data_IF_690268675209
#
_entry.id   IF_690268675209
#
_cell.length_a   1.000
_cell.length_b   1.000
_cell.length_c   1.000
_cell.angle_alpha   90.00
_cell.angle_beta   90.00
_cell.angle_gamma   90.00
#
_symmetry.space_group_name_H-M   'P 1'
#
loop_
_entity.id
_entity.type
_entity.pdbx_description
1 polymer ?
#
# COMPACT_ATOMS: atom_id res chain seq x y z
N UNK A 1 1.62 -7.12 -17.51
CA UNK A 1 0.50 -7.13 -16.13
C UNK A 1 1.20 -5.97 -15.38
N UNK A 2 0.42 -4.88 -15.21
CA UNK A 2 1.31 -3.94 -13.72
C UNK A 2 1.54 -4.59 -12.66
N UNK A 3 2.67 -5.16 -12.67
CA UNK A 3 3.24 -6.22 -11.46
C UNK A 3 3.44 -5.21 -9.93
N UNK A 4 4.21 -3.94 -10.55
CA UNK A 4 4.51 -3.39 -9.39
C UNK A 4 4.22 -1.82 -9.68
N UNK A 5 3.54 -1.40 -8.39
CA UNK A 5 2.67 0.10 -8.30
C UNK A 5 3.66 1.41 -8.30
N UNK A 6 5.09 1.10 -8.14
CA UNK A 6 5.83 2.44 -8.20
C UNK A 6 7.10 1.92 -9.19
N UNK A 7 6.69 1.27 -10.23
CA UNK A 7 7.35 0.94 -10.97
C UNK A 7 7.37 1.30 -12.28
N UNK A 8 8.84 2.37 -12.87
CA UNK A 8 9.12 3.03 -14.27
C UNK A 8 7.60 2.73 -15.25
N UNK A 9 7.63 1.43 -15.39
CA UNK A 9 6.52 0.90 -16.59
C UNK A 9 5.51 1.49 -16.06
N UNK A 10 4.66 1.38 -14.88
CA UNK A 10 3.77 1.46 -14.21
C UNK A 10 2.84 2.72 -14.29
N UNK A 11 4.35 3.88 -14.18
CA UNK A 11 4.52 5.13 -14.34
C UNK A 11 4.27 5.47 -15.05
N UNK A 12 4.87 5.05 -16.61
CA UNK A 12 4.54 5.15 -17.92
C UNK A 12 3.32 4.98 -18.24
N UNK A 13 2.65 4.02 -18.02
CA UNK A 13 1.96 3.62 -18.45
C UNK A 13 0.29 4.44 -17.98
N UNK A 14 0.47 4.69 -16.94
CA UNK A 14 -0.32 5.52 -16.15
C UNK A 14 -0.20 7.07 -16.79
N UNK A 15 0.98 7.39 -17.40
CA UNK A 15 0.99 8.79 -18.26
C UNK A 15 0.53 8.32 -19.28
N UNK A 16 0.56 7.06 -20.10
CA UNK A 16 -0.08 7.27 -21.36
C UNK A 16 -1.61 7.07 -21.33
N UNK A 17 -2.22 6.74 -19.99
CA UNK A 17 -3.75 6.23 -20.23
C UNK A 17 -3.93 7.76 -19.72
N UNK A 18 -3.95 8.36 -19.15
CA UNK A 18 -4.06 10.27 -18.85
C UNK A 18 -3.89 10.93 -19.90
N UNK A 19 -2.70 10.88 -21.30
CA UNK A 19 -2.62 11.31 -22.25
C UNK A 19 -3.66 10.90 -23.04
N UNK A 20 -3.78 9.72 -23.29
CA UNK A 20 -5.26 9.01 -24.05
C UNK A 20 -6.50 9.35 -23.58
N UNK A 21 -6.72 9.67 -22.24
CA UNK A 21 -7.99 10.25 -21.71
C UNK A 21 -8.18 11.99 -21.86
N UNK A 22 -7.43 12.70 -22.18
CA UNK A 22 -7.00 14.23 -21.77
C UNK A 22 -8.22 14.27 -22.16
N UNK A 23 -8.89 15.72 -21.75
CA UNK A 23 -9.81 16.28 -22.23
C UNK A 23 -9.88 17.17 -24.04
N UNK A 24 -8.32 17.38 -24.34
CA UNK A 24 -8.38 17.52 -25.95
C UNK A 24 -8.58 16.27 -26.61
N UNK A 25 -8.37 15.21 -26.60
CA UNK A 25 -7.74 13.99 -27.19
C UNK A 25 -10.00 13.24 -27.08
N UNK A 26 -10.44 13.69 -25.73
CA UNK A 26 -11.75 12.83 -25.73
C UNK A 26 -12.50 14.12 -26.55
N UNK A 27 -12.46 15.16 -26.70
CA UNK A 27 -13.38 16.33 -26.98
C UNK A 27 -12.85 16.54 -29.12
N UNK A 28 -11.66 15.48 -29.52
CA UNK A 28 -11.43 15.24 -30.97
C UNK A 28 -12.13 14.03 -31.03
N UNK A 29 -12.00 13.31 -30.38
CA UNK A 29 -13.00 11.52 -30.88
C UNK A 29 -14.23 12.13 -30.50
N UNK A 30 -14.87 13.20 -30.39
CA UNK A 30 -16.31 13.38 -30.01
C UNK A 30 -16.47 14.22 -31.24
N UNK A 31 -15.57 15.05 -31.77
CA UNK A 31 -15.75 15.53 -32.78
C UNK A 31 -15.75 14.89 -34.09
N UNK A 32 -15.43 13.79 -34.40
CA UNK A 32 -15.24 12.97 -35.55
C UNK A 32 -16.44 11.80 -36.08
N UNK A 33 -16.19 11.66 -37.13
CA UNK A 33 -17.37 10.53 -37.71
C UNK A 33 -17.91 9.16 -36.93
N UNK A 34 -17.10 8.51 -36.31
CA UNK A 34 -17.71 7.97 -35.07
C UNK A 34 -18.03 8.19 -33.98
N UNK A 35 -18.04 9.58 -33.67
CA UNK A 35 -18.21 10.34 -32.42
C UNK A 35 -19.64 9.48 -31.46
N UNK A 36 -20.59 8.68 -31.69
CA UNK A 36 -21.25 8.22 -30.70
C UNK A 36 -20.77 7.07 -30.40
N UNK A 37 -19.69 5.94 -31.16
CA UNK A 37 -19.37 4.87 -31.05
C UNK A 37 -18.24 5.15 -29.72
N UNK A 38 -17.64 6.17 -30.04
CA UNK A 38 -16.23 7.00 -29.27
C UNK A 38 -16.85 7.07 -27.26
N UNK A 39 -18.59 8.47 -27.52
CA UNK A 39 -18.73 8.36 -26.35
C UNK A 39 -18.94 6.84 -25.85
N UNK A 40 -19.89 5.75 -26.02
CA UNK A 40 -19.58 4.56 -25.77
C UNK A 40 -18.93 4.06 -25.17
N UNK A 41 -17.43 3.70 -25.64
CA UNK A 41 -16.15 3.32 -25.48
C UNK A 41 -15.62 4.22 -24.30
N UNK A 42 -15.83 5.69 -24.20
CA UNK A 42 -15.17 6.46 -23.16
C UNK A 42 -16.25 6.33 -21.77
N UNK A 43 -17.42 5.89 -22.70
CA UNK A 43 -18.48 6.20 -20.55
C UNK A 43 -18.00 4.28 -19.90
N UNK A 44 -17.73 3.10 -21.15
CA UNK A 44 -16.89 1.99 -20.52
C UNK A 44 -15.88 2.07 -19.79
N UNK A 45 -14.88 2.75 -20.35
CA UNK A 45 -13.70 2.98 -19.59
C UNK A 45 -13.95 3.79 -18.83
N UNK A 46 -14.76 4.45 -18.24
CA UNK A 46 -15.15 5.37 -16.89
C UNK A 46 -15.77 5.02 -15.99
N UNK A 47 -16.74 3.94 -16.53
CA UNK A 47 -16.96 2.89 -15.55
C UNK A 47 -16.33 1.58 -15.28
N UNK A 48 -15.13 1.54 -15.25
CA UNK A 48 -14.12 0.77 -15.16
C UNK A 48 -13.35 1.36 -13.90
N UNK A 49 -12.93 2.45 -14.38
CA UNK A 49 -11.94 3.39 -13.75
C UNK A 49 -12.75 3.74 -12.80
N UNK A 50 -13.93 3.82 -12.06
CA UNK A 50 -15.04 4.28 -11.60
C UNK A 50 -14.69 3.86 -10.15
N UNK A 51 -14.83 4.27 -8.62
CA UNK A 51 -14.37 4.17 -7.81
C UNK A 51 -15.11 2.58 -7.27
N UNK A 52 -16.61 2.16 -7.80
CA UNK A 52 -17.13 1.20 -7.18
C UNK A 52 -16.25 -0.44 -8.18
N UNK A 53 -15.81 -0.29 -9.08
CA UNK A 53 -14.99 -0.88 -10.28
C UNK A 53 -13.37 -1.63 -9.03
N UNK A 54 -13.17 0.26 -9.46
CA UNK A 54 -11.70 -0.29 -8.59
C UNK A 54 -11.47 -0.89 -7.34
N UNK A 55 -12.61 -0.09 -6.10
CA UNK A 55 -12.39 -1.03 -5.04
C UNK A 55 -12.92 -2.64 -4.62
N UNK A 56 -13.98 -2.86 -5.79
CA UNK A 56 -14.17 -4.73 -6.11
C UNK A 56 -12.88 -5.06 -6.69
N UNK A 57 -12.14 -4.76 -7.54
CA UNK A 57 -10.74 -5.21 -7.60
C UNK A 57 -9.25 -5.40 -6.72
N UNK A 58 -9.55 -4.14 -5.96
CA UNK A 58 -8.67 -4.04 -4.72
C UNK A 58 -9.11 -4.96 -3.17
N UNK A 59 -10.15 -5.23 -3.66
CA UNK A 59 -11.14 -6.29 -2.55
C UNK A 59 -10.33 -7.73 -2.42
N UNK A 60 -10.67 -7.72 -3.60
CA UNK A 60 -10.42 -9.50 -4.54
C UNK A 60 -9.09 -9.67 -4.48
N UNK A 61 -8.14 -8.20 -4.78
CA UNK A 61 -6.42 -8.11 -4.14
C UNK A 61 -6.26 -8.84 -2.95
N UNK A 62 -7.27 -8.47 -1.75
CA UNK A 62 -6.79 -9.16 -0.58
C UNK A 62 -6.91 -10.65 -0.91
N UNK A 63 -7.94 -11.13 -1.58
CA UNK A 63 -8.29 -12.62 -1.35
C UNK A 63 -7.54 -13.71 -2.32
N UNK A 64 -6.51 -12.80 -2.65
CA UNK A 64 -5.32 -14.52 -3.29
C UNK A 64 -5.52 -15.44 -2.73
N UNK A 65 -6.26 -16.50 -3.26
CA UNK A 65 -6.58 -17.86 -2.03
C UNK A 65 -4.97 -18.52 -1.85
N UNK A 66 -3.92 -18.59 -1.06
CA UNK A 66 -2.99 -19.31 -0.92
C UNK A 66 -2.99 -20.37 -0.88
N UNK A 67 -2.68 -21.30 -2.22
CA UNK A 67 -2.43 -22.82 -1.62
C UNK A 67 -2.04 -23.09 -0.25
N UNK A 68 -2.55 -24.50 0.12
CA UNK A 68 -2.79 -25.35 1.18
C UNK A 68 -3.62 -23.86 2.62
N UNK A 69 -4.14 -22.96 2.48
CA UNK A 69 -4.34 -22.44 3.63
C UNK A 69 -6.29 -21.72 2.96
N UNK A 70 -6.26 -22.51 1.90
CA UNK A 70 -8.04 -22.86 2.12
C UNK A 70 -8.75 -23.43 3.11
N UNK A 71 -9.86 -23.04 2.77
CA UNK A 71 -11.25 -23.73 4.08
C UNK A 71 -10.87 -25.29 4.09
N UNK A 72 -11.33 -26.11 2.81
CA UNK A 72 -10.97 -27.30 2.50
C UNK A 72 -9.65 -27.87 2.90
N UNK A 73 -8.61 -27.40 2.56
CA UNK A 73 -7.46 -27.67 2.78
C UNK A 73 -6.83 -27.54 3.85
N UNK A 74 -7.12 -26.87 4.95
CA UNK A 74 -7.23 -26.40 6.46
C UNK A 74 -7.55 -27.67 7.31
N UNK A 75 -9.41 -27.84 6.41
CA UNK A 75 -9.70 -28.75 7.02
C UNK A 75 -9.05 -30.39 7.03
N UNK A 76 -8.31 -30.96 5.26
CA UNK A 76 -7.92 -32.02 5.48
C UNK A 76 -6.36 -32.10 6.04
N UNK A 77 -5.56 -30.81 6.05
CA UNK A 77 -4.17 -30.66 6.86
C UNK A 77 -4.59 -31.13 8.37
N UNK A 78 -5.80 -30.75 8.54
CA UNK A 78 -6.06 -30.44 10.87
C UNK A 78 -6.72 -31.92 10.85
N UNK A 79 -7.34 -32.72 9.77
CA UNK A 79 -8.01 -33.75 9.88
C UNK A 79 -7.33 -35.13 10.23
N UNK A 80 -6.42 -35.45 10.95
CA UNK A 80 -5.46 -36.55 11.68
C UNK A 80 -6.38 -36.93 12.44
N UNK A 81 -6.07 -38.62 12.42
CA UNK A 81 -6.61 -39.83 13.63
C UNK A 81 -5.97 -39.35 14.80
N UNK A 82 -4.70 -38.61 14.74
CA UNK A 82 -3.76 -38.61 15.69
C UNK A 82 -3.87 -37.11 16.75
N UNK A 83 -4.47 -37.12 17.98
CA UNK A 83 -4.32 -36.18 18.83
C UNK A 83 -3.66 -35.22 18.77
N UNK A 84 -2.49 -35.61 19.10
CA UNK A 84 -0.79 -34.39 19.31
C UNK A 84 -0.49 -33.70 17.95
N UNK A 85 -0.80 -34.94 16.93
CA UNK A 85 -0.68 -34.14 15.22
C UNK A 85 -1.57 -33.23 14.67
N UNK A 86 -2.82 -33.31 15.26
CA UNK A 86 -3.88 -32.60 14.66
C UNK A 86 -3.61 -31.59 15.18
N UNK A 87 -3.70 -31.22 16.90
CA UNK A 87 -3.31 -30.29 16.83
C UNK A 87 -1.88 -29.08 16.82
N UNK A 88 -0.95 -30.32 16.33
CA UNK A 88 0.36 -29.02 15.77
C UNK A 88 0.19 -28.81 14.62
N UNK A 89 -0.80 -29.60 14.02
CA UNK A 89 -1.05 -29.12 12.41
C UNK A 89 -1.73 -27.99 12.47
N UNK A 90 -2.36 -27.62 13.13
CA UNK A 90 -3.71 -26.71 13.82
C UNK A 90 -2.94 -25.26 14.04
N UNK A 91 -1.77 -25.85 15.33
CA UNK A 91 -1.01 -24.43 15.24
C UNK A 91 -0.09 -23.76 14.61
N UNK A 92 0.54 -25.13 13.49
CA UNK A 92 1.33 -24.26 12.36
C UNK A 92 0.09 -23.55 11.46
N UNK A 93 -1.29 -24.22 11.08
CA UNK A 93 -2.04 -23.27 10.09
C UNK A 93 -2.41 -21.83 10.61
N UNK A 94 -2.61 -22.11 12.05
CA UNK A 94 -2.61 -20.71 12.53
C UNK A 94 -1.71 -19.60 12.62
N UNK A 95 -0.62 -19.80 12.58
CA UNK A 95 0.55 -19.12 12.15
C UNK A 95 0.38 -18.53 10.81
N UNK A 96 0.56 -19.75 9.67
CA UNK A 96 0.41 -19.93 8.56
C UNK A 96 -0.81 -18.50 8.17
N UNK A 97 -1.96 -18.47 8.42
CA UNK A 97 -3.05 -17.35 8.39
C UNK A 97 -2.40 -16.38 8.96
N UNK A 98 -2.08 -16.12 10.37
CA UNK A 98 -1.38 -15.05 10.53
C UNK A 98 -0.50 -13.96 9.86
N UNK A 99 -0.05 -15.11 9.50
CA UNK A 99 0.94 -14.67 8.39
C UNK A 99 0.65 -14.25 6.52
N UNK A 100 -0.52 -15.02 6.57
CA UNK A 100 -0.96 -14.32 5.70
C UNK A 100 -2.43 -12.95 5.85
N UNK A 101 -2.45 -13.34 6.82
CA UNK A 101 -3.54 -11.96 6.73
C UNK A 101 -2.48 -10.32 6.91
N UNK A 102 -1.21 -10.62 7.06
CA UNK A 102 -0.25 -10.00 7.00
C UNK A 102 0.23 -9.54 5.46
N UNK A 103 0.22 -10.58 4.58
CA UNK A 103 0.52 -10.72 2.86
C UNK A 103 -0.76 -10.38 2.41
N UNK A 104 -1.88 -10.54 2.49
CA UNK A 104 -3.27 -9.67 2.07
C UNK A 104 -3.48 -8.79 2.73
N UNK A 105 -2.78 -7.90 3.74
CA UNK A 105 -2.81 -6.44 3.71
C UNK A 105 -1.96 -5.43 3.10
N UNK A 106 -0.48 -6.22 2.95
CA UNK A 106 0.24 -5.77 1.96
C UNK A 106 0.09 -5.63 0.93
N UNK A 107 -0.77 -6.66 0.34
CA UNK A 107 -1.38 -6.51 -1.03
C UNK A 107 -1.93 -5.52 -1.56
N UNK A 108 -3.22 -5.13 -0.38
CA UNK A 108 -3.71 -3.97 -0.43
C UNK A 108 -3.22 -2.53 -0.74
N UNK A 109 -2.37 -2.66 0.34
CA UNK A 109 -1.70 -0.93 0.54
C UNK A 109 -1.14 -0.80 -1.13
N UNK A 110 0.00 -1.66 -1.51
CA UNK A 110 0.73 -2.15 -2.57
C UNK A 110 -0.22 -1.22 -3.48
N UNK A 111 -1.13 -1.90 -4.07
CA UNK A 111 -2.24 -1.99 -5.01
C UNK A 111 -3.07 0.16 -4.64
N UNK A 112 -3.21 0.27 -3.61
CA UNK A 112 -3.94 1.11 -3.10
C UNK A 112 -3.12 2.79 -3.65
N UNK A 113 -2.20 2.93 -4.27
CA UNK A 113 -1.50 4.02 -5.15
C UNK A 113 -1.85 3.96 -6.28
N UNK A 114 -2.02 3.08 -6.90
CA UNK A 114 -2.24 2.75 -8.26
C UNK A 114 -4.01 2.63 -8.52
N UNK A 115 -4.83 2.21 -7.44
CA UNK A 115 -6.39 2.13 -7.61
C UNK A 115 -6.35 3.80 -7.25
N UNK A 116 -5.98 4.46 -6.58
CA UNK A 116 -5.89 5.50 -6.42
C UNK A 116 -5.65 6.47 -7.79
N UNK A 117 -4.91 6.36 -8.26
CA UNK A 117 -4.16 7.14 -9.49
C UNK A 117 -5.41 6.85 -10.54
N UNK A 118 -5.97 5.78 -10.94
CA UNK A 118 -6.81 5.02 -12.07
C UNK A 118 -8.04 5.64 -11.92
N UNK A 119 -8.20 6.08 -10.45
CA UNK A 119 -9.48 6.41 -10.26
C UNK A 119 -9.12 8.15 -10.46
N UNK A 120 -8.15 8.78 -9.89
CA UNK A 120 -8.14 10.45 -10.46
C UNK A 120 -8.41 10.54 -12.26
N UNK A 121 -7.53 9.30 -12.89
CA UNK A 121 -8.25 9.70 -14.48
C UNK A 121 -9.19 9.19 -14.67
N UNK A 122 -9.90 8.42 -14.29
CA UNK A 122 -11.67 8.20 -14.52
C UNK A 122 -12.39 9.73 -13.68
N UNK A 123 -11.95 10.30 -13.03
CA UNK A 123 -12.66 11.47 -12.37
C UNK A 123 -12.20 12.77 -13.46
N UNK A 124 -11.00 12.84 -14.22
CA UNK A 124 -11.05 13.79 -15.05
C UNK A 124 -11.50 13.82 -16.29
N UNK A 125 -12.01 12.77 -16.66
CA UNK A 125 -12.57 12.33 -17.82
C UNK A 125 -13.95 13.50 -18.46
N UNK A 126 -14.20 14.37 -18.66
CA UNK A 126 -15.06 14.94 -18.77
C UNK A 126 -15.94 14.69 -20.33
N UNK A 127 -17.34 14.22 -20.44
CA UNK A 127 -17.50 14.17 -21.81
C UNK A 127 -18.06 15.36 -22.23
N UNK A 128 -18.28 16.15 -21.10
CA UNK A 128 -19.18 17.09 -22.26
C UNK A 128 -20.57 17.04 -22.27
N UNK A 129 -21.35 18.04 -21.19
CA UNK A 129 -23.21 17.63 -21.72
C UNK A 129 -22.99 17.76 -23.11
N UNK A 130 -24.03 17.02 -23.71
CA UNK A 130 -24.35 17.07 -25.33
C UNK A 130 -24.89 18.54 -25.51
N UNK A 131 -23.96 19.28 -26.16
CA UNK A 131 -24.23 20.51 -26.99
C UNK A 131 -25.88 20.33 -27.93
N UNK A 132 -27.10 21.18 -26.84
CA UNK A 132 -28.65 20.99 -27.51
C UNK A 132 -27.63 21.84 -28.92
N UNK A 133 -28.46 20.96 -29.85
CA UNK A 133 -28.32 21.95 -31.28
C UNK A 133 -28.93 22.99 -31.23
N UNK A 134 -28.62 24.14 -31.90
CA UNK A 134 -29.32 25.26 -32.42
C UNK A 134 -30.75 25.03 -32.69
N UNK A 135 -31.86 25.29 -32.64
CA UNK A 135 -33.54 25.38 -33.15
C UNK A 135 -33.69 26.39 -32.74
N UNK A 136 -33.49 27.67 -33.70
CA UNK A 136 -34.56 29.08 -33.31
C UNK A 136 -36.03 28.77 -32.95
N UNK A 137 -36.41 29.68 -31.79
CA UNK A 137 -37.65 30.10 -31.87
C UNK A 137 -37.69 31.38 -30.96
N UNK A 138 -38.20 32.24 -30.91
CA UNK A 138 -38.44 33.77 -29.87
C UNK A 138 -39.43 33.02 -29.33
N UNK A 139 -39.23 34.18 -27.86
CA UNK A 139 -40.79 34.78 -26.97
C UNK A 139 -40.24 35.18 -25.87
N UNK A 140 -40.73 36.67 -25.52
CA UNK A 140 -40.21 37.68 -24.68
C UNK A 140 -40.62 37.40 -22.87
N UNK A 141 -40.46 38.41 -22.54
CA UNK A 141 -40.87 38.75 -20.69
C UNK A 141 -40.60 38.36 -19.74
N UNK A 142 -39.66 39.02 -18.65
CA UNK A 142 -39.97 40.02 -18.01
C UNK A 142 -40.61 39.40 -16.59
N UNK A 143 -39.10 39.69 -15.55
CA UNK A 143 -39.62 40.28 -14.35
C UNK A 143 -38.61 39.54 -13.20
N UNK A 144 -37.88 40.59 -12.85
CA UNK A 144 -37.31 41.19 -11.86
C UNK A 144 -36.45 40.90 -10.41
N UNK A 145 -35.35 40.86 -10.38
CA UNK A 145 -34.88 40.56 -8.84
C UNK A 145 -35.37 40.39 -7.53
N UNK A 146 -34.40 40.80 -6.07
CA UNK A 146 -33.25 40.45 -5.96
C UNK A 146 -33.22 39.17 -4.59
N UNK A 147 -32.37 39.09 -4.14
CA UNK A 147 -31.14 39.36 -2.76
C UNK A 147 -30.86 37.50 -2.01
N UNK A 148 -29.95 37.48 -1.64
CA UNK A 148 -28.51 37.93 -0.99
C UNK A 148 -27.71 37.19 -0.50
N UNK A 149 -26.60 37.09 -0.65
CA UNK A 149 -25.39 37.20 0.07
C UNK A 149 -25.60 35.40 1.24
N UNK A 150 -23.99 34.78 0.60
CA UNK A 150 -22.81 35.33 1.18
C UNK A 150 -21.51 34.76 0.97
N UNK A 151 -20.66 35.32 1.83
CA UNK A 151 -18.94 35.90 0.95
C UNK A 151 -18.65 34.03 0.79
N UNK A 152 -17.26 34.69 0.07
CA UNK A 152 -16.19 33.73 0.21
C UNK A 152 -15.43 34.56 1.49
N UNK A 153 -15.05 33.55 2.23
CA UNK A 153 -12.95 33.67 2.62
C UNK A 153 -12.92 33.05 2.05
N UNK A 154 -12.09 32.72 1.14
CA UNK A 154 -10.65 31.89 0.47
C UNK A 154 -9.51 32.41 1.98
N UNK A 155 -9.28 30.82 2.28
CA UNK A 155 -7.87 30.74 2.83
C UNK A 155 -7.71 29.47 2.42
N UNK A 156 -7.37 29.07 1.64
CA UNK A 156 -6.00 28.05 1.44
C UNK A 156 -5.02 27.60 2.46
N UNK A 157 -4.90 26.57 3.04
CA UNK A 157 -3.49 25.72 2.99
C UNK A 157 -3.75 24.42 3.87
N UNK A 158 -4.24 23.85 3.88
CA UNK A 158 -4.51 22.07 4.00
C UNK A 158 -3.26 22.09 3.28
N UNK A 159 -2.09 22.10 3.95
CA UNK A 159 -0.45 21.71 2.89
C UNK A 159 -0.86 19.93 2.34
N UNK A 160 -0.94 20.17 0.84
CA UNK A 160 -0.13 19.33 0.32
C UNK A 160 1.29 19.49 0.75
N UNK A 161 1.34 19.05 1.41
CA UNK A 161 3.19 18.90 1.79
C UNK A 161 2.97 17.36 2.33
N UNK A 162 2.74 15.87 1.63
CA UNK A 162 3.42 15.02 2.90
C UNK A 162 4.66 15.23 2.07
N UNK A 163 5.55 15.72 3.52
CA UNK A 163 6.23 15.89 3.99
C UNK A 163 7.44 14.75 3.75
N UNK A 164 8.25 14.48 2.96
CA UNK A 164 9.43 13.92 2.45
C UNK A 164 10.06 12.99 3.79
N UNK A 165 8.87 13.22 4.85
CA UNK A 165 9.41 12.73 6.44
C UNK A 165 9.62 10.99 6.24
N UNK A 166 10.72 10.71 6.04
CA UNK A 166 10.29 9.26 6.49
C UNK A 166 9.85 8.86 7.60
N UNK A 167 8.92 7.48 8.45
CA UNK A 167 8.96 7.35 9.09
C UNK A 167 9.87 6.31 10.38
N UNK A 168 9.92 6.76 11.54
CA UNK A 168 10.47 6.41 12.61
C UNK A 168 9.83 5.55 13.53
N UNK A 169 10.31 3.78 13.54
CA UNK A 169 9.81 3.06 14.28
C UNK A 169 10.35 2.85 15.39
N UNK A 170 9.85 2.95 16.56
CA UNK A 170 11.26 3.14 17.96
C UNK A 170 10.89 1.81 18.53
N UNK A 171 11.85 1.15 19.42
CA UNK A 171 12.07 -0.05 20.28
C UNK A 171 12.72 0.58 21.36
N UNK A 172 12.26 -0.07 22.73
CA UNK A 172 12.36 0.70 23.94
C UNK A 172 13.09 -0.51 24.70
N UNK A 173 12.94 -1.73 24.13
CA UNK A 173 13.68 -2.66 24.82
C UNK A 173 13.84 -3.91 23.89
N UNK A 174 14.88 -4.67 24.22
CA UNK A 174 15.39 -5.69 23.91
C UNK A 174 14.12 -6.77 23.98
N UNK A 175 13.42 -6.78 24.96
CA UNK A 175 11.88 -7.33 25.18
C UNK A 175 11.06 -7.08 24.29
N UNK A 176 10.93 -5.97 23.69
CA UNK A 176 9.80 -5.50 23.14
C UNK A 176 9.10 -6.27 21.67
N UNK A 177 10.24 -7.10 21.34
CA UNK A 177 10.23 -8.30 20.15
C UNK A 177 11.13 -9.60 20.34
N UNK A 178 10.61 -10.37 19.91
CA UNK A 178 11.09 -11.37 20.57
C UNK A 178 11.43 -12.25 19.62
N UNK A 179 11.66 -13.51 19.12
CA UNK A 179 12.11 -14.52 17.99
C UNK A 179 10.89 -15.52 17.83
N UNK A 180 10.17 -15.91 18.83
CA UNK A 180 8.70 -16.75 19.22
C UNK A 180 7.88 -15.37 18.51
N UNK A 181 7.51 -14.44 18.97
CA UNK A 181 6.68 -13.50 18.42
C UNK A 181 7.18 -12.13 17.92
N UNK A 182 7.99 -11.82 16.67
CA UNK A 182 8.28 -10.87 16.82
C UNK A 182 7.56 -9.29 16.16
N UNK A 183 7.46 -8.57 16.61
CA UNK A 183 6.94 -7.31 15.79
C UNK A 183 7.50 -7.24 14.67
N UNK A 184 6.29 -6.83 13.77
CA UNK A 184 6.33 -6.62 12.37
C UNK A 184 6.16 -5.10 12.46
N UNK A 185 7.60 -4.25 11.47
CA UNK A 185 7.13 -3.30 10.28
C UNK A 185 6.92 -3.18 9.07
N UNK A 186 5.71 -2.88 8.61
CA UNK A 186 4.97 -2.79 7.16
C UNK A 186 5.54 -1.26 6.61
N UNK A 187 5.57 -1.77 4.95
CA UNK A 187 6.18 -0.87 4.42
C UNK A 187 7.49 0.08 4.60
N UNK A 188 8.09 -0.77 5.10
CA UNK A 188 9.21 0.01 5.12
C UNK A 188 10.01 0.49 3.90
N UNK A 189 10.08 1.68 3.83
CA UNK A 189 10.88 2.33 2.95
C UNK A 189 12.67 2.64 2.91
N UNK A 190 13.54 1.80 3.23
CA UNK A 190 14.73 2.05 3.03
C UNK A 190 15.35 3.55 2.53
N UNK A 191 14.88 4.03 1.96
CA UNK A 191 15.45 5.43 1.50
C UNK A 191 14.88 6.78 2.08
N UNK A 192 13.71 6.27 3.11
CA UNK A 192 13.36 7.45 4.27
C UNK A 192 13.23 6.94 5.11
N UNK A 193 12.85 5.84 5.97
CA UNK A 193 12.06 5.35 7.24
C UNK A 193 14.01 4.99 7.61
N UNK A 194 13.41 5.03 9.14
CA UNK A 194 14.44 4.47 10.19
C UNK A 194 13.69 3.44 11.03
N UNK A 195 14.71 2.86 11.62
CA UNK A 195 14.44 1.66 13.14
C UNK A 195 14.95 2.33 14.39
N UNK A 196 14.36 3.13 15.35
CA UNK A 196 15.39 3.47 16.16
C UNK A 196 15.06 2.74 17.41
N UNK A 197 16.73 2.24 17.62
CA UNK A 197 16.63 1.42 18.46
C UNK A 197 17.89 2.08 19.63
N UNK A 198 17.88 3.28 19.88
CA UNK A 198 18.63 4.18 20.61
C UNK A 198 18.41 3.86 22.40
N UNK A 199 17.35 3.40 22.49
CA UNK A 199 17.22 2.52 23.98
C UNK A 199 17.23 1.57 23.79
N UNK A 200 17.57 1.00 22.82
CA UNK A 200 18.46 -1.01 23.08
C UNK A 200 19.06 -0.63 23.37
N UNK A 201 20.25 0.28 22.84
CA UNK A 201 21.92 0.41 22.53
C UNK A 201 22.00 0.65 24.08
N UNK A 202 21.22 1.87 24.43
CA UNK A 202 21.15 2.38 25.72
C UNK A 202 21.15 1.34 27.07
N UNK A 203 20.37 0.32 26.73
CA UNK A 203 19.85 -0.78 27.56
C UNK A 203 21.54 -1.91 27.28
N UNK A 204 22.54 -1.59 26.40
CA UNK A 204 22.92 -2.95 26.35
C UNK A 204 24.71 -2.12 26.75
N UNK A 205 24.68 -1.07 27.40
CA UNK A 205 25.51 -0.13 27.90
C UNK A 205 26.08 0.71 27.06
N UNK A 206 25.14 1.49 26.31
CA UNK A 206 25.50 2.43 25.16
C UNK A 206 27.15 2.83 24.46
N UNK A 207 27.07 1.15 24.01
CA UNK A 207 28.47 0.82 23.14
C UNK A 207 27.40 0.83 21.47
N UNK A 208 28.36 1.46 20.35
CA UNK A 208 27.94 1.15 19.32
C UNK A 208 27.45 -0.41 18.77
N UNK A 209 26.52 -0.65 18.56
CA UNK A 209 25.87 -2.04 17.94
C UNK A 209 26.65 -2.31 16.57
N UNK A 210 27.45 -3.15 17.15
CA UNK A 210 28.65 -3.95 16.06
C UNK A 210 27.95 -4.91 14.87
N UNK A 211 27.83 -4.51 13.31
CA UNK A 211 26.93 -5.01 12.38
C UNK A 211 28.27 -6.59 12.13
N UNK A 212 27.56 -7.99 12.19
CA UNK A 212 28.10 -9.05 12.22
C UNK A 212 27.28 -9.80 11.33
N UNK A 213 28.30 -10.96 10.53
CA UNK A 213 27.88 -12.30 10.14
C UNK A 213 27.33 -12.95 10.61
N UNK A 214 28.13 -13.61 11.57
CA UNK A 214 27.10 -14.75 12.66
C UNK A 214 26.94 -13.91 14.10
N UNK A 215 26.75 -14.37 15.03
CA UNK A 215 26.52 -14.00 16.68
C UNK A 215 27.58 -14.52 17.00
N UNK A 216 28.52 -14.11 17.65
CA UNK A 216 29.56 -14.74 18.87
C UNK A 216 28.58 -15.02 20.26
N UNK A 217 27.56 -14.01 20.44
CA UNK A 217 27.32 -14.09 21.58
C UNK A 217 27.90 -12.49 23.04
N UNK A 218 28.34 -12.20 21.86
CA UNK A 218 28.73 -10.49 22.52
C UNK A 218 27.49 -10.08 22.33
N UNK A 219 27.56 -9.01 23.45
CA UNK A 219 25.95 -7.90 23.62
C UNK A 219 26.31 -6.77 22.99
N UNK A 220 25.48 -6.63 21.92
CA UNK A 220 25.07 -5.62 20.99
C UNK A 220 25.63 -5.68 19.41
N UNK A 221 25.79 -6.91 19.15
CA UNK A 221 25.69 -7.75 17.59
C UNK A 221 24.73 -7.25 16.91
N UNK A 222 24.60 -7.17 15.99
CA UNK A 222 23.42 -6.29 14.90
C UNK A 222 23.53 -7.55 13.89
N UNK A 223 22.47 -8.32 13.13
CA UNK A 223 22.60 -8.88 12.06
C UNK A 223 21.06 -8.34 11.25
N UNK A 224 21.56 -7.75 10.08
CA UNK A 224 20.27 -7.55 9.09
C UNK A 224 20.24 -8.45 7.80
N UNK A 225 18.90 -9.43 7.99
CA UNK A 225 19.14 -10.33 6.63
C UNK A 225 18.21 -10.10 5.91
N UNK A 226 18.04 -9.73 4.81
CA UNK A 226 17.03 -9.17 3.34
C UNK A 226 17.06 -10.42 2.20
N UNK A 227 15.56 -10.47 2.32
CA UNK A 227 15.34 -11.77 1.56
C UNK A 227 14.56 -10.69 0.53
N UNK A 228 14.81 -10.86 -1.04
CA UNK A 228 14.34 -10.14 -1.90
C UNK A 228 12.91 -10.98 -2.52
N UNK A 229 13.11 -12.25 -2.37
CA UNK A 229 11.99 -12.99 -2.48
C UNK A 229 10.51 -12.79 -2.23
N UNK A 230 10.55 -12.24 -0.68
CA UNK A 230 9.49 -11.68 -0.37
C UNK A 230 9.40 -10.34 0.48
N UNK A 231 10.69 -9.18 -0.21
CA UNK A 231 10.71 -8.18 0.36
C UNK A 231 11.12 -8.07 1.45
N UNK A 232 11.26 -8.70 2.63
CA UNK A 232 11.19 -8.96 4.02
C UNK A 232 12.96 -8.78 4.46
N UNK A 233 12.91 -8.32 5.42
CA UNK A 233 14.46 -7.74 6.18
C UNK A 233 13.97 -8.30 7.76
N UNK A 234 14.88 -9.32 8.13
CA UNK A 234 14.83 -9.63 9.72
C UNK A 234 16.07 -9.19 10.52
N UNK A 235 16.04 -7.95 11.10
CA UNK A 235 16.90 -7.23 11.71
C UNK A 235 16.90 -7.62 13.29
N UNK A 236 18.23 -8.34 13.95
CA UNK A 236 18.23 -9.10 15.27
C UNK A 236 19.59 -8.48 15.82
N UNK A 237 19.05 -8.25 17.11
CA UNK A 237 20.39 -7.63 18.33
C UNK A 237 20.51 -8.20 19.14
N UNK A 238 21.61 -8.56 19.69
CA UNK A 238 22.13 -9.64 20.55
C UNK A 238 21.68 -8.99 21.98
N UNK A 239 20.95 -9.31 22.49
CA UNK A 239 20.83 -8.66 24.37
C UNK A 239 22.24 -8.79 25.31
N UNK A 240 22.23 -8.48 26.58
CA UNK A 240 23.13 -9.44 27.43
C UNK A 240 23.63 -10.56 27.19
N UNK A 241 24.73 -11.36 27.72
CA UNK A 241 25.34 -12.52 27.61
C UNK A 241 24.21 -13.50 28.73
N UNK A 242 23.16 -14.47 28.01
CA UNK A 242 22.44 -15.23 28.32
C UNK A 242 20.96 -14.90 27.96
N UNK A 243 20.76 -13.64 27.55
CA UNK A 243 19.28 -13.08 27.08
C UNK A 243 19.34 -13.49 25.70
N UNK A 244 17.60 -13.71 25.61
CA UNK A 244 17.09 -13.64 23.98
C UNK A 244 17.62 -12.42 23.22
N UNK A 245 18.07 -12.19 22.55
CA UNK A 245 17.58 -11.92 21.10
C UNK A 245 16.60 -10.86 20.52
N UNK A 246 16.82 -9.37 20.70
CA UNK A 246 15.33 -8.38 19.94
C UNK A 246 15.43 -8.95 18.78
N UNK A 247 14.49 -9.51 18.00
CA UNK A 247 13.98 -9.68 16.84
C UNK A 247 13.03 -8.48 16.19
N UNK A 248 13.31 -7.89 14.88
CA UNK A 248 12.21 -7.38 14.15
C UNK A 248 11.99 -7.64 12.96
N UNK A 249 10.67 -8.39 12.40
CA UNK A 249 10.26 -8.14 11.12
C UNK A 249 9.85 -7.22 10.21
N UNK A 250 10.45 -6.98 8.85
CA UNK A 250 10.49 -5.40 8.52
C UNK A 250 10.12 -5.72 6.94
N UNK A 251 8.74 -5.73 6.45
CA UNK A 251 8.39 -6.02 5.03
C UNK A 251 9.26 -4.55 4.17
N UNK A 252 9.59 -5.17 3.28
CA UNK A 252 10.87 -3.57 2.91
C UNK A 252 12.70 -4.73 3.30
N UNK A 253 13.33 -3.63 2.16
CA UNK A 253 14.57 -3.74 2.53
C UNK A 253 15.04 -2.92 3.85
N UNK A 254 15.74 -3.13 4.76
CA UNK A 254 16.67 -2.99 6.16
C UNK A 254 17.78 -3.05 5.39
N UNK A 255 19.12 -1.79 5.66
CA UNK A 255 20.40 -1.53 5.66
C UNK A 255 20.68 -1.45 6.83
N UNK A 256 21.87 -1.71 7.37
CA UNK A 256 22.27 -1.29 8.69
C UNK A 256 22.48 0.70 8.46
N UNK A 257 22.26 1.33 7.70
CA UNK A 257 22.52 2.58 7.95
C UNK A 257 21.19 3.20 8.10
N UNK A 258 19.90 2.03 8.05
CA UNK A 258 18.59 2.73 8.68
C UNK A 258 18.21 2.67 9.96
N UNK A 259 19.21 1.83 11.07
CA UNK A 259 19.10 1.87 12.08
C UNK A 259 19.49 3.10 12.64
N UNK A 260 18.89 4.29 13.76
CA UNK A 260 19.53 5.02 14.66
C UNK A 260 19.57 4.20 15.73
N UNK A 261 20.69 4.49 16.60
CA UNK A 261 21.73 3.56 17.59
C UNK A 261 21.95 4.91 18.32
#
# INVERSE_FOLDING_TARGET
MLREPNSQETAQKLAEIRSLLSKENVKSMLQGPNADEARKLITEVKERLGQSSLQKIHDQSSHIERPGLSPQEIRDRTASSDPEESFSQSMQVFDELRVEESYAKQRVRQSTPLASALFEIGKEVDLGEPTPQPDNSSAEADSLKPDNNNNNNNNNNSNDSRIDIGQTFTFHSTRDSNFDAPKEVMDFDHNRDKLDVTAIRNQLGNKPLKLVENFSGASGEVQVHYNPANNTSVVMISGNPGEPPFVVKVFGEVRYSNLST
#
